data_IF_739021844811
#
_entry.id   IF_739021844811
#
_cell.length_a   1.000
_cell.length_b   1.000
_cell.length_c   1.000
_cell.angle_alpha   90.00
_cell.angle_beta   90.00
_cell.angle_gamma   90.00
#
_symmetry.space_group_name_H-M   'P 1'
#
loop_
_entity.id
_entity.type
_entity.pdbx_description
1 polymer ?
#
# COMPACT_ATOMS: atom_id res chain seq x y z
N UNK A 1 -10.73 -2.41 -14.21
CA UNK A 1 -9.18 -2.03 -13.39
C UNK A 1 -8.89 -3.10 -12.54
N UNK A 2 -8.09 -3.43 -12.07
CA UNK A 2 -7.29 -3.99 -11.24
C UNK A 2 -7.08 -3.33 -9.93
N UNK A 3 -7.59 -3.57 -9.42
CA UNK A 3 -7.72 -3.25 -7.72
C UNK A 3 -6.51 -4.26 -6.28
N UNK A 4 -5.65 -3.78 -6.02
CA UNK A 4 -5.20 -4.67 -5.55
C UNK A 4 -6.05 -4.72 -4.03
N UNK A 5 -6.32 -6.22 -3.64
CA UNK A 5 -7.32 -7.00 -2.55
C UNK A 5 -6.93 -7.40 -1.53
N UNK A 6 -7.01 -7.53 -0.51
CA UNK A 6 -6.61 -7.99 0.89
C UNK A 6 -4.94 -8.29 1.39
N UNK A 7 -4.80 -9.12 0.19
CA UNK A 7 -3.86 -10.32 0.79
C UNK A 7 -2.46 -10.10 0.37
N UNK A 8 -1.38 -9.40 0.99
CA UNK A 8 -0.15 -9.28 0.52
C UNK A 8 0.86 -10.19 1.41
N UNK A 9 1.89 -10.82 0.80
CA UNK A 9 2.53 -11.74 2.00
C UNK A 9 4.08 -11.42 1.15
N UNK A 10 4.62 -11.11 2.33
CA UNK A 10 6.42 -10.75 2.22
C UNK A 10 6.75 -11.75 3.16
N UNK A 11 7.68 -12.21 2.15
CA UNK A 11 8.70 -13.19 2.37
C UNK A 11 10.15 -12.97 2.30
N UNK A 12 11.00 -13.44 3.50
CA UNK A 12 12.32 -12.99 3.40
C UNK A 12 12.69 -14.37 2.97
N UNK A 13 14.07 -14.44 1.72
CA UNK A 13 14.17 -15.38 0.94
C UNK A 13 15.60 -15.54 1.88
N UNK A 14 16.11 -15.50 2.59
CA UNK A 14 17.13 -15.86 3.41
C UNK A 14 16.63 -15.04 5.01
N UNK A 15 16.51 -16.13 5.73
CA UNK A 15 16.68 -16.04 7.27
C UNK A 15 17.85 -15.59 8.07
N UNK A 16 19.26 -15.69 7.69
CA UNK A 16 20.01 -15.59 7.94
C UNK A 16 20.66 -13.99 7.46
N UNK A 17 20.00 -13.48 6.80
CA UNK A 17 20.05 -12.34 6.36
C UNK A 17 18.99 -11.06 6.87
N UNK A 18 18.10 -11.32 7.50
CA UNK A 18 17.43 -10.43 8.13
C UNK A 18 18.02 -9.52 9.50
N UNK A 19 18.02 -8.37 9.05
CA UNK A 19 18.00 -7.43 10.28
C UNK A 19 17.71 -7.97 11.47
N UNK A 20 18.93 -8.20 12.72
CA UNK A 20 18.60 -7.78 13.89
C UNK A 20 18.55 -7.10 14.95
N UNK A 21 17.84 -7.36 15.72
CA UNK A 21 18.20 -5.62 16.72
C UNK A 21 18.65 -5.53 17.92
N UNK A 22 19.76 -5.22 17.97
CA UNK A 22 21.15 -5.63 18.58
C UNK A 22 21.13 -4.20 19.95
N UNK A 23 20.07 -3.44 20.11
CA UNK A 23 20.15 -2.32 20.93
C UNK A 23 19.85 -2.61 22.35
N UNK A 24 20.31 -3.78 22.98
CA UNK A 24 19.65 -3.97 24.84
C UNK A 24 21.22 -4.07 25.43
N UNK A 25 21.97 -3.04 25.84
CA UNK A 25 23.49 -2.98 26.79
C UNK A 25 23.22 -4.26 27.53
N UNK A 26 22.40 -4.60 28.36
CA UNK A 26 22.77 -5.23 29.73
C UNK A 26 22.44 -6.80 30.23
N UNK A 27 21.66 -7.80 28.81
CA UNK A 27 21.01 -8.84 29.55
C UNK A 27 20.62 -9.71 28.28
N UNK A 28 21.42 -10.67 28.36
CA UNK A 28 21.75 -12.05 27.27
C UNK A 28 20.94 -11.64 25.91
N UNK A 29 21.34 -11.18 25.25
CA UNK A 29 20.95 -10.57 23.66
C UNK A 29 19.91 -11.92 23.32
N UNK A 30 18.63 -12.35 23.38
CA UNK A 30 17.78 -12.99 22.57
C UNK A 30 17.80 -12.03 21.66
N UNK A 31 18.21 -12.62 19.97
CA UNK A 31 18.17 -11.99 19.03
C UNK A 31 16.95 -12.05 19.03
N UNK A 32 16.66 -10.29 19.40
CA UNK A 32 15.18 -10.23 18.68
C UNK A 32 15.16 -9.62 17.26
N UNK A 33 13.92 -10.27 16.83
CA UNK A 33 13.43 -9.99 15.28
C UNK A 33 12.50 -8.46 14.86
N UNK A 34 13.00 -8.07 13.96
CA UNK A 34 12.38 -7.11 13.48
C UNK A 34 11.39 -6.51 13.79
N UNK A 35 10.69 -5.43 14.12
CA UNK A 35 9.36 -5.05 13.68
C UNK A 35 9.14 -4.60 12.42
N UNK A 36 8.35 -5.44 11.94
CA UNK A 36 8.14 -5.54 10.12
C UNK A 36 6.71 -4.24 9.83
N UNK A 37 6.66 -3.26 9.75
CA UNK A 37 5.33 -2.47 8.79
C UNK A 37 5.06 -2.43 7.95
N UNK A 38 4.49 -2.76 6.44
CA UNK A 38 3.91 -2.34 5.59
C UNK A 38 3.74 -1.19 4.65
N UNK A 39 3.86 -0.31 4.25
CA UNK A 39 3.25 0.83 4.20
C UNK A 39 3.01 1.12 2.65
N UNK A 40 2.07 1.13 1.91
CA UNK A 40 1.61 1.65 0.76
C UNK A 40 1.66 3.28 0.20
N UNK A 41 2.79 3.45 -0.61
CA UNK A 41 2.62 4.91 -1.19
C UNK A 41 1.64 5.33 -2.29
N UNK A 42 0.84 6.36 -2.18
CA UNK A 42 0.45 6.61 -3.57
C UNK A 42 0.72 7.60 -4.03
N UNK A 43 0.21 7.67 -5.59
CA UNK A 43 0.59 8.91 -6.48
C UNK A 43 0.14 10.20 -6.39
N UNK A 44 -1.09 10.21 -5.53
CA UNK A 44 -1.33 11.84 -5.07
C UNK A 44 -0.75 11.80 -3.20
N UNK A 45 0.39 10.98 -3.23
CA UNK A 45 1.25 11.51 -2.18
C UNK A 45 0.74 11.17 -0.37
N UNK A 46 -0.14 10.51 -0.22
CA UNK A 46 -1.01 9.81 0.25
C UNK A 46 -0.44 8.18 1.07
N UNK A 47 -0.25 7.77 2.27
CA UNK A 47 0.46 6.85 2.32
C UNK A 47 -0.98 5.62 3.44
N UNK A 48 -0.66 4.40 3.09
CA UNK A 48 -1.50 3.96 3.68
C UNK A 48 -0.80 2.83 4.83
N UNK A 49 -0.64 2.80 5.84
CA UNK A 49 -0.09 1.67 6.68
C UNK A 49 -0.69 -0.04 6.97
N UNK A 50 -0.32 -0.99 6.50
CA UNK A 50 -1.13 -1.83 6.57
C UNK A 50 -0.99 -2.89 8.26
N UNK A 51 -0.62 -2.06 8.71
CA UNK A 51 -0.36 -2.54 9.98
C UNK A 51 1.72 -3.07 10.53
N UNK A 52 1.91 -3.57 11.92
CA UNK A 52 3.08 -4.21 12.12
C UNK A 52 2.67 -5.28 12.30
N UNK A 53 3.62 -5.68 11.77
CA UNK A 53 4.23 -7.20 12.83
C UNK A 53 5.25 -7.37 13.14
N UNK A 54 5.36 -7.65 14.94
CA UNK A 54 6.07 -7.33 15.96
C UNK A 54 7.04 -9.15 16.00
N UNK A 55 8.40 -9.09 16.42
CA UNK A 55 8.97 -9.63 16.62
C UNK A 55 8.84 -11.12 15.94
N UNK A 56 8.49 -10.84 14.83
CA UNK A 56 8.29 -12.54 13.38
C UNK A 56 9.44 -11.85 12.44
N UNK A 57 9.91 -13.31 12.29
CA UNK A 57 10.65 -13.45 11.05
C UNK A 57 9.93 -13.61 9.70
N UNK A 58 10.38 -13.21 8.81
CA UNK A 58 9.48 -13.28 7.22
C UNK A 58 9.72 -14.20 6.66
N UNK A 59 10.93 -14.80 7.19
CA UNK A 59 11.02 -16.15 6.01
C UNK A 59 9.83 -17.32 6.10
N UNK A 60 8.76 -17.17 7.42
CA UNK A 60 7.27 -18.13 6.98
C UNK A 60 6.49 -16.87 6.30
N UNK A 61 6.94 -16.07 5.60
CA UNK A 61 5.50 -15.60 5.34
C UNK A 61 5.04 -13.96 6.47
N UNK A 62 4.62 -13.22 6.01
CA UNK A 62 4.03 -12.42 6.70
C UNK A 62 3.20 -11.70 5.55
N UNK A 63 1.70 -11.48 5.88
CA UNK A 63 0.75 -11.39 5.22
C UNK A 63 -0.19 -10.05 6.28
N UNK A 64 -0.53 -9.03 5.27
CA UNK A 64 -1.10 -8.18 5.57
C UNK A 64 -2.29 -7.90 4.74
N UNK A 65 -3.16 -7.35 5.88
CA UNK A 65 -5.03 -7.29 5.23
C UNK A 65 -4.88 -5.60 5.08
N UNK A 66 -5.33 -5.13 3.52
CA UNK A 66 -5.84 -3.96 2.79
C UNK A 66 -7.22 -4.01 3.87
N UNK A 67 -7.87 -3.26 4.66
CA UNK A 67 -8.83 -2.82 5.19
C UNK A 67 -9.95 -2.09 3.63
N UNK A 68 -9.22 -1.59 2.63
CA UNK A 68 -10.24 -0.74 1.73
C UNK A 68 -9.58 -2.08 0.24
N UNK A 69 -9.79 -1.87 -0.60
CA UNK A 69 -9.13 -1.93 -1.75
C UNK A 69 -8.91 -0.78 -2.41
N UNK A 70 -7.58 -1.19 -3.00
CA UNK A 70 -6.95 0.59 -3.78
C UNK A 70 -6.81 0.10 -5.13
N UNK A 71 -6.61 0.58 -6.00
CA UNK A 71 -6.42 0.75 -7.18
C UNK A 71 -4.80 0.71 -7.75
N UNK A 72 -4.65 -0.49 -8.42
CA UNK A 72 -3.31 -0.55 -8.79
C UNK A 72 -2.53 0.52 -9.25
N UNK A 73 -3.42 1.19 -10.26
CA UNK A 73 -2.54 2.22 -10.52
C UNK A 73 -2.18 3.87 -10.04
N UNK A 74 -3.17 3.45 -8.76
CA UNK A 74 -2.90 4.67 -7.48
C UNK A 74 -2.05 3.89 -6.71
N UNK A 75 -0.72 3.28 -6.67
CA UNK A 75 0.29 3.03 -6.05
C UNK A 75 1.37 3.26 -6.77
N UNK A 76 2.32 3.75 -5.99
CA UNK A 76 3.98 4.40 -6.59
C UNK A 76 4.61 3.67 -5.98
N UNK A 77 4.40 2.59 -4.31
CA UNK A 77 5.09 1.73 -4.25
C UNK A 77 4.87 1.46 -2.65
N UNK A 78 6.01 -0.14 -2.77
CA UNK A 78 5.49 -0.60 -1.11
C UNK A 78 6.72 -0.42 -0.62
N UNK A 79 7.08 0.44 0.53
CA UNK A 79 8.19 0.30 1.32
C UNK A 79 8.03 -1.02 1.93
N UNK A 80 8.86 -1.42 2.69
CA UNK A 80 8.80 -2.44 3.96
C UNK A 80 9.75 -2.01 5.27
N UNK A 81 9.62 -0.54 5.80
CA UNK A 81 10.07 -0.35 7.19
C UNK A 81 10.42 -1.29 8.20
N UNK A 82 11.78 -0.80 8.66
CA UNK A 82 11.98 -0.91 10.01
C UNK A 82 11.31 -0.44 11.55
N UNK A 83 10.49 -0.39 12.30
CA UNK A 83 9.92 0.84 13.65
C UNK A 83 10.89 0.55 14.15
N UNK A 84 11.94 0.16 14.80
CA UNK A 84 12.99 0.18 15.82
C UNK A 84 13.48 1.37 15.63
N UNK A 85 14.32 1.95 14.28
CA UNK A 85 15.68 3.08 14.35
C UNK A 85 14.84 4.20 13.98
N UNK A 86 15.26 4.77 14.80
CA UNK A 86 15.02 6.47 15.15
C UNK A 86 14.95 7.19 13.98
N UNK A 87 16.07 6.92 12.72
CA UNK A 87 15.85 6.98 11.30
C UNK A 87 14.46 5.84 10.38
N UNK A 88 13.75 6.12 9.75
CA UNK A 88 12.89 5.29 9.26
C UNK A 88 13.38 5.00 7.82
N UNK A 89 14.39 4.52 7.68
CA UNK A 89 14.88 4.05 6.24
C UNK A 89 14.26 2.84 5.58
N UNK A 90 13.20 3.19 4.77
CA UNK A 90 12.90 1.74 4.05
C UNK A 90 13.53 0.53 4.08
N UNK A 91 13.69 -0.80 4.69
CA UNK A 91 14.71 -1.64 4.28
C UNK A 91 14.96 -2.17 2.96
N UNK A 92 13.58 -1.70 2.32
CA UNK A 92 13.42 -1.94 0.54
C UNK A 92 12.13 -0.99 0.56
N UNK A 93 12.22 -1.29 -1.00
CA UNK A 93 10.74 -0.53 -1.44
C UNK A 93 11.06 -0.91 -3.14
N UNK A 94 9.58 -1.83 -3.66
CA UNK A 94 9.11 -2.37 -4.70
C UNK A 94 8.10 -1.70 -5.55
N UNK A 95 8.31 -1.57 -6.92
CA UNK A 95 7.37 -0.89 -7.49
C UNK A 95 6.86 -2.30 -7.72
N UNK A 96 5.31 -1.94 -7.84
CA UNK A 96 4.10 -3.17 -7.96
C UNK A 96 3.87 -3.47 -9.45
N UNK A 97 4.81 -4.21 -10.01
CA UNK A 97 4.79 -4.66 -11.72
C UNK A 97 4.21 -5.84 -11.96
N UNK A 98 4.32 -6.57 -11.27
CA UNK A 98 3.84 -8.57 -11.08
C UNK A 98 3.19 -8.57 -9.71
N UNK A 99 2.28 -9.58 -9.77
CA UNK A 99 2.31 -10.38 -9.06
C UNK A 99 2.97 -11.15 -7.92
N UNK A 100 4.66 -10.75 -8.28
CA UNK A 100 5.06 -11.42 -7.35
C UNK A 100 6.71 -10.22 -7.51
N UNK A 101 7.03 -9.81 -6.82
CA UNK A 101 7.98 -8.88 -6.91
C UNK A 101 9.25 -8.96 -6.09
N UNK A 102 10.72 -9.63 -6.50
CA UNK A 102 11.86 -9.97 -5.64
C UNK A 102 13.06 -8.83 -5.52
N UNK A 103 13.29 -7.87 -4.25
CA UNK A 103 13.75 -6.79 -3.52
C UNK A 103 14.69 -7.16 -2.66
N UNK A 104 16.52 -6.80 -2.51
CA UNK A 104 16.63 -6.60 -1.35
C UNK A 104 17.05 -8.10 -0.72
N UNK A 105 16.59 -9.51 -0.98
CA UNK A 105 16.26 -10.33 -0.04
C UNK A 105 14.82 -10.92 -0.28
N UNK A 106 13.90 -9.80 0.14
CA UNK A 106 12.74 -9.91 0.00
C UNK A 106 11.68 -10.44 -1.30
N UNK A 107 10.82 -11.44 -1.05
CA UNK A 107 9.87 -11.49 -1.92
C UNK A 107 8.56 -11.18 -1.64
N UNK A 108 7.70 -9.97 -2.16
CA UNK A 108 6.64 -9.49 -2.44
C UNK A 108 5.58 -10.13 -3.20
N UNK A 109 4.59 -10.42 -2.57
CA UNK A 109 3.72 -11.69 -3.62
C UNK A 109 2.28 -10.56 -3.28
N UNK A 110 1.74 -10.59 -3.98
CA UNK A 110 0.08 -9.03 -3.86
C UNK A 110 -0.63 -10.20 -4.86
N UNK A 111 -2.01 -10.32 -4.33
CA UNK A 111 -3.33 -10.38 -4.71
C UNK A 111 -3.79 -9.05 -4.99
N UNK A 112 -4.13 -9.60 -6.62
CA UNK A 112 -4.94 -8.63 -7.23
C UNK A 112 -6.28 -9.10 -7.67
N UNK A 113 -7.32 -8.63 -7.41
CA UNK A 113 -9.04 -9.12 -8.20
C UNK A 113 -9.42 -7.66 -8.72
N UNK A 114 -10.08 -7.72 -9.95
CA UNK A 114 -10.59 -6.90 -10.84
C UNK A 114 -11.80 -6.35 -9.89
N UNK A 115 -11.62 -5.35 -10.29
CA UNK A 115 -13.44 -4.31 -9.68
C UNK A 115 -13.47 -2.78 -10.27
N UNK A 116 -14.65 -3.23 -10.24
CA UNK A 116 -15.35 -1.92 -11.40
C UNK A 116 -15.82 -0.62 -10.23
N UNK A 117 -15.70 -1.36 -9.00
CA UNK A 117 -16.12 0.03 -7.99
C UNK A 117 -15.13 1.08 -7.92
N UNK A 118 -13.75 -0.37 -7.66
CA UNK A 118 -12.32 0.57 -7.56
C UNK A 118 -12.14 1.39 -8.57
N UNK A 119 -12.34 1.02 -9.99
CA UNK A 119 -11.94 1.41 -10.93
C UNK A 119 -13.14 3.32 -11.42
N UNK A 120 -14.08 2.53 -10.87
CA UNK A 120 -15.05 3.99 -11.16
C UNK A 120 -14.68 5.14 -9.94
N UNK A 121 -13.90 4.32 -8.85
CA UNK A 121 -13.82 6.15 -7.68
C UNK A 121 -12.34 6.13 -7.90
N UNK A 122 -11.68 5.36 -8.57
CA UNK A 122 -10.42 5.85 -9.10
C UNK A 122 -10.04 6.83 -10.69
N UNK A 123 -10.85 6.59 -11.21
CA UNK A 123 -11.70 7.47 -12.27
C UNK A 123 -12.33 8.64 -11.89
N UNK A 124 -13.23 8.94 -10.93
CA UNK A 124 -13.56 10.05 -10.29
C UNK A 124 -12.34 10.98 -9.61
N UNK A 125 -11.38 10.19 -9.27
CA UNK A 125 -10.35 11.05 -8.63
C UNK A 125 -9.85 11.43 -9.23
N UNK A 126 -9.52 11.05 -10.52
CA UNK A 126 -8.54 12.01 -11.17
C UNK A 126 -9.21 13.62 -12.26
N UNK A 127 -8.54 14.31 -12.86
CA UNK A 127 -8.66 15.77 -12.90
C UNK A 127 -9.67 15.18 -13.77
N UNK A 128 -9.58 14.81 -14.86
CA UNK A 128 -10.45 14.67 -15.56
C UNK A 128 -11.64 14.01 -15.40
N UNK A 129 -11.58 12.83 -14.25
CA UNK A 129 -13.35 12.91 -13.84
C UNK A 129 -13.85 13.50 -13.48
N UNK A 130 -13.31 14.56 -12.45
CA UNK A 130 -13.77 15.75 -11.56
C UNK A 130 -13.79 16.46 -12.59
N UNK A 131 -13.55 17.24 -13.59
CA UNK A 131 -14.26 18.23 -14.84
C UNK A 131 -15.03 17.56 -15.69
N UNK A 132 -15.65 16.18 -15.69
CA UNK A 132 -16.66 15.77 -16.17
C UNK A 132 -17.91 15.65 -15.13
N UNK A 133 -17.61 15.66 -14.16
CA UNK A 133 -18.49 15.77 -13.07
C UNK A 133 -18.82 16.99 -12.68
N UNK A 134 -18.36 17.72 -12.75
CA UNK A 134 -18.13 19.21 -12.90
C UNK A 134 -18.71 19.73 -13.47
N UNK A 135 -18.82 18.97 -15.38
CA UNK A 135 -19.80 19.43 -16.07
C UNK A 135 -21.23 19.08 -15.92
N UNK A 136 -21.32 17.94 -15.75
CA UNK A 136 -22.65 17.23 -15.57
C UNK A 136 -23.71 17.93 -14.88
N UNK A 137 -23.02 18.62 -13.28
CA UNK A 137 -23.58 19.04 -12.47
C UNK A 137 -24.36 20.77 -12.67
N UNK A 138 -23.37 21.15 -12.99
CA UNK A 138 -23.37 22.51 -13.87
C UNK A 138 -24.79 22.44 -15.01
N UNK A 139 -24.39 21.42 -16.02
CA UNK A 139 -25.46 21.45 -17.33
C UNK A 139 -27.04 20.92 -16.34
N UNK A 140 -26.92 20.14 -15.50
CA UNK A 140 -28.24 19.76 -14.36
C UNK A 140 -28.47 21.02 -13.91
N UNK A 141 -28.09 21.96 -13.04
CA UNK A 141 -28.28 22.99 -12.94
C UNK A 141 -28.77 23.99 -13.42
N UNK A 142 -28.68 24.32 -14.82
CA UNK A 142 -28.90 25.37 -16.09
C UNK A 142 -30.05 24.57 -16.58
N UNK A 143 -30.30 23.04 -16.59
CA UNK A 143 -31.67 22.56 -16.77
C UNK A 143 -32.59 23.55 -15.66
N UNK A 144 -32.53 22.80 -14.67
CA UNK A 144 -33.41 23.56 -13.30
C UNK A 144 -33.71 24.61 -13.39
N UNK A 145 -32.95 25.40 -13.10
CA UNK A 145 -33.10 26.95 -13.28
C UNK A 145 -33.36 27.67 -14.42
N UNK A 146 -33.56 26.63 -15.68
CA UNK A 146 -34.07 27.08 -16.51
C UNK A 146 -35.62 27.02 -16.97
N UNK A 147 -36.25 25.63 -15.82
CA UNK A 147 -37.55 25.66 -15.83
C UNK A 147 -38.43 26.59 -14.27
N UNK A 148 -37.41 26.93 -13.94
CA UNK A 148 -38.41 27.83 -13.25
C UNK A 148 -38.22 29.41 -13.43
N UNK A 149 -37.04 29.82 -14.54
CA UNK A 149 -37.12 31.14 -15.47
C UNK A 149 -38.31 30.90 -16.72
N UNK A 150 -38.94 29.81 -17.13
CA UNK A 150 -40.10 29.55 -17.94
C UNK A 150 -41.10 29.43 -17.21
#
# INVERSE_FOLDING_TARGET
>A
MAALQSDGLVTALDGTTEPRDHNLPLIKKKESLPDYQVILNLTNGHHIRLGVVPDKSAVDGLTWDLSEPVCLADIAGVPLPEQDKLVSDAVTEVPITSDSVTQDGYRFDFSSKRSTSVGVRSFFGTPIGQAIVAGFAIAVLVLILSMFCA
#
